data_IF_091656930460
#
_entry.id   IF_091656930460
#
_cell.length_a   1.000
_cell.length_b   1.000
_cell.length_c   1.000
_cell.angle_alpha   90.00
_cell.angle_beta   90.00
_cell.angle_gamma   90.00
#
_symmetry.space_group_name_H-M   'P 1'
#
loop_
_entity.id
_entity.type
_entity.pdbx_description
1 polymer ?
#
# COMPACT_ATOMS: atom_id res chain seq x y z
N UNK A 1 -15.29 -20.42 6.33
CA UNK A 1 -14.91 -19.42 5.53
C UNK A 1 -13.58 -18.42 6.42
N UNK A 2 -12.50 -18.62 5.78
CA UNK A 2 -11.67 -17.79 6.32
C UNK A 2 -11.68 -15.82 5.68
N UNK A 3 -11.76 -15.13 6.99
CA UNK A 3 -11.77 -13.78 6.60
C UNK A 3 -10.68 -12.93 6.80
N UNK A 4 -10.20 -11.95 5.37
CA UNK A 4 -9.80 -11.19 5.65
C UNK A 4 -9.58 -10.16 6.75
N UNK A 5 -8.54 -10.37 7.27
CA UNK A 5 -8.79 -9.15 8.38
C UNK A 5 -7.57 -7.67 8.23
N UNK A 6 -7.67 -6.98 8.74
CA UNK A 6 -7.41 -5.54 8.82
C UNK A 6 -5.36 -5.79 9.52
N UNK A 7 -5.11 -6.83 10.37
CA UNK A 7 -3.83 -7.04 9.79
C UNK A 7 -3.12 -7.67 9.07
N UNK A 8 -3.42 -8.44 7.68
CA UNK A 8 -3.42 -8.91 6.58
C UNK A 8 -3.07 -8.12 5.69
N UNK A 9 -4.12 -6.66 5.24
CA UNK A 9 -3.60 -5.47 5.21
C UNK A 9 -2.56 -4.70 5.51
N UNK A 10 -2.47 -4.52 6.75
CA UNK A 10 -1.12 -3.65 7.74
C UNK A 10 0.12 -4.68 7.20
N UNK A 11 0.36 -5.95 6.99
CA UNK A 11 1.34 -6.53 6.66
C UNK A 11 1.51 -6.32 5.29
N UNK A 12 0.63 -6.15 4.29
CA UNK A 12 1.28 -5.81 2.92
C UNK A 12 1.71 -4.25 2.71
N UNK A 13 0.85 -3.47 3.84
CA UNK A 13 1.41 -2.11 3.38
C UNK A 13 2.53 -2.30 4.14
N UNK A 14 3.52 -2.97 5.21
CA UNK A 14 4.48 -3.40 5.47
C UNK A 14 5.31 -3.23 5.00
N UNK A 15 5.33 -4.58 3.78
CA UNK A 15 6.25 -5.28 2.61
C UNK A 15 6.44 -4.10 1.56
N UNK A 16 5.17 -3.57 1.27
CA UNK A 16 5.41 -2.08 0.26
C UNK A 16 6.50 -1.04 0.86
N UNK A 17 6.25 -0.89 1.92
CA UNK A 17 7.31 0.29 2.66
C UNK A 17 8.39 -0.54 2.66
N UNK A 18 8.67 -1.59 3.22
CA UNK A 18 10.36 -1.94 3.41
C UNK A 18 10.95 -2.24 1.59
N UNK A 19 10.10 -2.29 0.61
CA UNK A 19 10.65 -2.79 -0.73
C UNK A 19 10.60 -1.43 -1.59
N UNK A 20 9.83 -0.66 -1.15
CA UNK A 20 9.41 0.74 -1.85
C UNK A 20 8.49 0.42 -3.13
N UNK A 21 8.19 -1.01 -3.26
CA UNK A 21 6.72 -0.94 -4.31
C UNK A 21 5.65 0.21 -4.00
N UNK A 22 5.53 0.68 -5.23
CA UNK A 22 4.08 1.07 -5.12
C UNK A 22 2.47 0.53 -5.03
N UNK A 23 2.65 -0.67 -5.02
CA UNK A 23 1.17 -1.33 -5.37
C UNK A 23 1.52 -3.02 -5.00
N UNK A 24 0.73 -3.35 -3.93
CA UNK A 24 0.50 -4.61 -3.71
C UNK A 24 -0.81 -5.04 -4.01
N UNK A 25 -1.17 -6.47 -4.11
CA UNK A 25 -2.15 -7.14 -4.43
C UNK A 25 -2.66 -8.34 -3.39
N UNK A 26 -3.72 -8.33 -2.30
CA UNK A 26 -4.19 -9.47 -1.33
C UNK A 26 -5.06 -10.32 -1.99
N UNK A 27 -5.08 -11.53 -1.91
CA UNK A 27 -6.35 -12.07 -2.64
C UNK A 27 -6.26 -13.42 -1.04
N UNK A 28 -7.83 -13.77 -1.04
CA UNK A 28 -7.96 -14.97 -0.24
C UNK A 28 -8.30 -15.37 -1.13
N UNK A 29 -8.39 -16.45 -0.83
CA UNK A 29 -8.51 -18.27 -1.51
C UNK A 29 -9.67 -18.64 -0.60
N UNK A 30 -9.45 -18.53 0.83
CA UNK A 30 -9.85 -19.35 1.80
C UNK A 30 -11.58 -19.07 1.84
N UNK A 31 -11.99 -18.08 1.17
CA UNK A 31 -13.58 -17.98 1.36
C UNK A 31 -14.09 -18.19 -0.25
N UNK A 32 -15.30 -18.56 0.44
CA UNK A 32 -16.52 -18.95 -1.30
C UNK A 32 -16.02 -18.40 -2.28
N UNK A 33 -15.72 -17.38 -2.52
CA UNK A 33 -15.25 -16.51 -3.77
C UNK A 33 -13.55 -15.91 -3.75
N UNK A 34 -13.11 -15.96 -4.52
CA UNK A 34 -11.76 -15.40 -4.65
C UNK A 34 -12.05 -13.86 -4.40
N UNK A 35 -11.45 -13.36 -3.26
CA UNK A 35 -11.51 -12.16 -2.74
C UNK A 35 -10.56 -11.23 -3.07
N UNK A 36 -10.37 -9.90 -3.84
CA UNK A 36 -8.93 -9.42 -3.88
C UNK A 36 -9.23 -7.94 -3.23
N UNK A 37 -7.97 -7.42 -2.46
CA UNK A 37 -7.84 -6.34 -2.29
C UNK A 37 -6.52 -5.35 -3.25
N UNK A 38 -6.68 -4.12 -3.19
CA UNK A 38 -5.48 -3.37 -3.86
C UNK A 38 -5.09 -2.13 -3.10
N UNK A 39 -3.84 -2.55 -2.90
CA UNK A 39 -3.19 -1.36 -1.80
C UNK A 39 -2.02 -0.39 -2.22
N UNK A 40 -2.29 0.90 -2.11
CA UNK A 40 -1.51 2.08 -2.73
C UNK A 40 -0.43 2.43 -1.63
N UNK A 41 1.05 2.01 -1.75
CA UNK A 41 1.68 2.77 -1.34
C UNK A 41 2.18 4.38 -1.22
N UNK A 42 1.51 5.05 -0.47
CA UNK A 42 1.85 6.37 -0.55
C UNK A 42 3.10 6.83 -0.19
N UNK A 43 4.01 6.50 -0.72
CA UNK A 43 5.18 7.17 -0.64
C UNK A 43 5.01 8.57 -0.56
N UNK A 44 5.85 9.45 0.27
CA UNK A 44 6.07 10.54 -0.09
C UNK A 44 6.58 10.75 -1.51
N UNK A 45 5.85 11.53 -2.54
CA UNK A 45 6.53 11.88 -3.81
C UNK A 45 7.70 12.35 -3.84
N UNK A 46 8.30 11.63 -4.42
CA UNK A 46 9.91 12.34 -4.02
C UNK A 46 10.51 13.46 -5.16
N UNK A 47 9.53 14.18 -5.15
CA UNK A 47 8.94 15.72 -6.25
C UNK A 47 8.33 16.99 -5.54
N UNK A 48 8.69 16.80 -3.96
CA UNK A 48 8.44 18.05 -3.17
C UNK A 48 9.99 18.42 -2.38
N UNK A 49 10.67 18.22 -3.38
CA UNK A 49 11.94 19.47 -2.78
C UNK A 49 12.24 20.26 -3.20
N UNK A 50 11.53 21.00 -4.08
CA UNK A 50 12.01 22.35 -4.73
C UNK A 50 10.72 23.53 -4.94
N UNK A 51 10.20 24.02 -3.91
CA UNK A 51 9.85 25.49 -4.43
C UNK A 51 8.91 26.01 -3.08
N UNK A 52 9.91 26.04 -2.53
CA UNK A 52 9.96 27.37 -0.77
C UNK A 52 10.91 27.70 -0.87
N UNK A 53 11.24 28.66 -1.86
CA UNK A 53 12.43 29.82 -1.77
C UNK A 53 13.01 30.53 -2.75
N UNK A 54 11.70 31.62 -3.38
CA UNK A 54 11.80 33.22 -3.55
C UNK A 54 11.14 33.71 -4.07
N UNK A 55 11.31 35.32 -3.82
CA UNK A 55 10.15 36.25 -3.91
C UNK A 55 9.15 36.43 -3.12
N UNK A 56 9.60 37.64 -2.32
CA UNK A 56 10.04 38.56 -2.34
C UNK A 56 8.75 40.34 -2.97
#
# INVERSE_FOLDING_TARGET
>A
IQKLTVACEAQLINYLKATGFQLGLLFNFGSESLQVKRKVNRLPDATFSESSAKSA
#
